data_IF_949709339224
#
_entry.id   IF_949709339224
#
_cell.length_a   1.000
_cell.length_b   1.000
_cell.length_c   1.000
_cell.angle_alpha   90.00
_cell.angle_beta   90.00
_cell.angle_gamma   90.00
#
_symmetry.space_group_name_H-M   'P 1'
#
loop_
_entity.id
_entity.type
_entity.pdbx_description
1 polymer ?
#
# COMPACT_ATOMS: atom_id res chain seq x y z
N UNK A 1 7.88 13.42 11.32
CA UNK A 1 9.14 12.01 11.99
C UNK A 1 8.19 10.63 11.26
N UNK A 2 8.95 9.44 11.08
CA UNK A 2 8.39 8.28 10.86
C UNK A 2 7.87 7.74 12.34
N UNK A 3 6.70 7.00 12.49
CA UNK A 3 5.46 6.77 13.59
C UNK A 3 6.78 6.09 14.00
N UNK A 4 7.59 5.12 13.20
CA UNK A 4 8.25 3.76 13.60
C UNK A 4 9.83 3.96 13.13
N UNK A 5 10.84 4.86 13.96
CA UNK A 5 12.00 5.06 12.66
C UNK A 5 12.98 3.53 12.85
N UNK A 6 12.84 2.73 13.71
CA UNK A 6 13.51 1.43 13.20
C UNK A 6 12.80 0.66 12.50
N UNK A 7 11.79 0.38 12.16
CA UNK A 7 11.08 -0.08 11.07
C UNK A 7 11.61 0.74 9.70
N UNK A 8 11.21 1.84 9.45
CA UNK A 8 11.90 2.62 8.34
C UNK A 8 13.19 2.37 7.95
N UNK A 9 14.62 1.69 8.80
CA UNK A 9 15.71 1.38 8.28
C UNK A 9 15.64 0.35 6.83
N UNK A 10 14.60 -0.38 6.34
CA UNK A 10 14.46 -0.96 5.40
C UNK A 10 13.20 -0.42 4.42
N UNK A 11 13.02 1.10 4.39
CA UNK A 11 12.06 1.36 2.81
C UNK A 11 12.95 1.90 1.71
N UNK A 12 14.04 2.14 1.55
CA UNK A 12 14.72 1.98 0.51
C UNK A 12 14.83 1.00 -0.56
N UNK A 13 13.59 -0.01 -0.10
CA UNK A 13 13.37 -1.26 -0.90
C UNK A 13 11.71 -0.92 -1.71
N UNK A 14 11.15 -0.02 -1.30
CA UNK A 14 9.99 0.69 -1.87
C UNK A 14 9.99 1.15 -3.87
N UNK A 15 9.69 1.19 -4.56
CA UNK A 15 9.64 1.65 -5.98
C UNK A 15 8.97 2.99 -5.87
N UNK A 16 8.31 4.00 -4.95
CA UNK A 16 7.69 4.81 -4.62
C UNK A 16 8.60 5.33 -3.42
N UNK A 17 8.74 6.97 -3.41
CA UNK A 17 9.71 7.69 -2.56
C UNK A 17 9.15 7.85 -1.60
N UNK A 18 8.00 6.89 -0.63
CA UNK A 18 7.35 6.98 0.44
C UNK A 18 8.28 6.15 1.56
N UNK A 19 8.16 6.41 2.91
CA UNK A 19 8.28 5.74 3.68
C UNK A 19 7.21 4.60 4.01
N UNK A 20 6.85 3.92 5.08
CA UNK A 20 5.92 3.07 5.46
C UNK A 20 4.81 3.30 5.22
N UNK A 21 4.00 2.94 4.08
CA UNK A 21 2.84 2.97 4.27
C UNK A 21 1.68 3.08 5.90
N UNK A 22 0.87 3.96 6.04
CA UNK A 22 0.22 3.89 6.78
C UNK A 22 -0.94 3.32 6.85
N UNK A 23 -1.99 2.53 8.08
CA UNK A 23 -2.91 2.34 8.17
C UNK A 23 -4.58 2.42 7.64
N UNK A 24 -4.36 3.76 7.20
CA UNK A 24 -5.25 4.54 6.48
C UNK A 24 -4.98 4.43 5.16
N UNK A 25 -3.62 4.09 4.53
CA UNK A 25 -3.66 3.63 3.16
C UNK A 25 -4.22 2.78 2.46
N UNK A 26 -4.46 1.78 3.32
CA UNK A 26 -5.06 0.03 3.40
C UNK A 26 -6.61 0.16 3.15
N UNK A 27 -6.99 0.88 4.09
CA UNK A 27 -8.63 1.36 4.70
C UNK A 27 -9.01 2.17 3.63
N UNK A 28 -8.38 3.00 2.40
CA UNK A 28 -8.48 3.68 1.61
C UNK A 28 -9.06 3.00 0.16
N UNK A 29 -7.68 2.12 0.46
CA UNK A 29 -7.96 0.97 -0.71
C UNK A 29 -9.61 0.05 -0.73
N UNK A 30 -9.75 -0.21 0.32
CA UNK A 30 -10.89 -1.19 1.24
C UNK A 30 -12.16 -0.07 0.91
N UNK A 31 -12.38 0.98 1.01
CA UNK A 31 -13.28 1.80 0.85
C UNK A 31 -13.41 2.20 -0.53
N UNK A 32 -12.61 1.91 -1.50
CA UNK A 32 -12.15 2.06 -2.82
C UNK A 32 -13.42 0.47 -3.83
N UNK A 33 -12.81 -0.29 -2.88
CA UNK A 33 -13.08 -1.75 -3.07
C UNK A 33 -14.48 -2.13 -3.02
N UNK A 34 -14.94 -1.35 -1.79
CA UNK A 34 -16.50 -1.33 -0.97
C UNK A 34 -17.55 -0.84 -1.86
N UNK A 35 -17.05 0.00 -2.93
CA UNK A 35 -17.91 1.29 -3.96
C UNK A 35 -17.83 0.49 -4.98
N UNK A 36 -19.11 1.57 -5.22
CA UNK A 36 -19.63 1.15 -6.98
C UNK A 36 -18.89 1.55 -8.17
N UNK A 37 -17.61 1.75 -7.48
CA UNK A 37 -16.68 1.88 -8.63
C UNK A 37 -15.47 0.35 -9.16
N UNK A 38 -16.27 0.16 -7.83
CA UNK A 38 -15.43 -1.35 -8.10
C UNK A 38 -16.67 -2.83 -8.47
N UNK A 39 -17.62 -2.25 -8.71
CA UNK A 39 -18.44 -3.30 -8.68
C UNK A 39 -18.35 -4.48 -9.56
N UNK A 40 -17.26 -4.88 -10.69
CA UNK A 40 -16.84 -5.79 -11.14
C UNK A 40 -15.62 -6.04 -11.21
N UNK A 41 -15.08 -5.88 -10.04
CA UNK A 41 -13.64 -6.24 -9.62
C UNK A 41 -13.65 -7.57 -9.04
N UNK A 42 -13.54 -8.12 -9.22
CA UNK A 42 -13.19 -9.91 -8.78
C UNK A 42 -12.00 -10.68 -8.63
N UNK A 43 -11.35 -11.25 -7.86
CA UNK A 43 -10.26 -12.31 -8.14
C UNK A 43 -9.01 -11.76 -8.44
N UNK A 44 -9.05 -10.29 -8.20
CA UNK A 44 -8.02 -9.77 -8.27
C UNK A 44 -6.84 -9.53 -6.83
N UNK A 45 -5.78 -9.80 -7.19
CA UNK A 45 -4.62 -9.25 -5.85
C UNK A 45 -3.93 -8.22 -6.05
N UNK A 46 -4.90 -6.88 -5.65
CA UNK A 46 -4.75 -5.53 -5.07
C UNK A 46 -3.67 -5.47 -4.19
N UNK A 47 -2.08 -4.95 -4.62
CA UNK A 47 -1.09 -4.83 -4.11
C UNK A 47 -1.32 -3.38 -3.19
N UNK A 48 -0.94 -2.91 -1.97
CA UNK A 48 -0.66 -1.79 -1.77
C UNK A 48 0.44 -1.11 -0.56
N UNK A 49 1.39 -1.22 -0.96
CA UNK A 49 3.06 -1.92 -0.64
C UNK A 49 3.98 -0.78 -1.11
N UNK A 50 3.32 0.55 -2.00
CA UNK A 50 3.99 1.43 -2.45
C UNK A 50 5.66 0.45 -3.61
N UNK A 51 5.39 -0.47 -4.37
CA UNK A 51 6.06 -1.11 -4.87
C UNK A 51 7.14 -2.14 -3.76
N UNK A 52 7.16 -2.26 -2.96
CA UNK A 52 7.55 -3.03 -2.11
C UNK A 52 7.89 -4.63 -2.90
N UNK A 53 6.58 -5.18 -3.09
CA UNK A 53 7.18 -6.80 -4.25
C UNK A 53 6.67 -6.73 -5.52
N UNK A 54 7.16 -5.25 -6.36
CA UNK A 54 6.80 -5.60 -7.72
C UNK A 54 8.20 -5.27 -7.99
N UNK A 55 9.84 -5.28 -6.81
CA UNK A 55 11.19 -5.53 -7.63
C UNK A 55 11.07 -6.87 -8.65
N UNK A 56 11.79 -6.92 -9.79
CA UNK A 56 12.20 -8.34 -10.22
C UNK A 56 13.49 -8.50 -9.66
#
# INVERSE_FOLDING_TARGET
>A
MPKYPEVAANVASNLLPVGLIDAQDVSNAVLLLASDASRYITGLQMTVDAGFTSKV
#
